data_IF_601810956564
#
_entry.id   IF_601810956564
#
_cell.length_a   1.000
_cell.length_b   1.000
_cell.length_c   1.000
_cell.angle_alpha   90.00
_cell.angle_beta   90.00
_cell.angle_gamma   90.00
#
_symmetry.space_group_name_H-M   'P 1'
#
loop_
_entity.id
_entity.type
_entity.pdbx_description
1 polymer ?
#
# COMPACT_ATOMS: atom_id res chain seq x y z
N UNK A 1 -43.06 46.90 38.52
CA UNK A 1 -43.98 48.20 37.88
C UNK A 1 -45.61 47.40 37.03
N UNK A 2 -46.40 47.30 38.04
CA UNK A 2 -47.84 46.21 37.15
C UNK A 2 -48.53 47.32 35.86
N UNK A 3 -48.38 46.77 35.09
CA UNK A 3 -49.12 47.76 33.71
C UNK A 3 -50.70 47.32 34.34
N UNK A 4 -51.51 48.24 33.66
CA UNK A 4 -52.91 48.34 33.89
C UNK A 4 -53.32 48.00 32.69
N UNK A 5 -54.44 47.40 32.56
CA UNK A 5 -55.17 47.07 31.12
C UNK A 5 -55.45 48.44 30.20
N UNK A 6 -55.00 48.85 28.99
CA UNK A 6 -55.83 49.94 27.82
C UNK A 6 -56.83 49.77 27.87
N UNK A 7 -57.55 49.19 28.25
CA UNK A 7 -59.44 49.25 27.93
C UNK A 7 -59.96 49.81 28.71
N UNK A 8 -60.10 51.32 28.48
CA UNK A 8 -61.17 52.02 29.36
C UNK A 8 -62.34 51.13 29.84
N UNK A 9 -62.39 51.22 31.09
CA UNK A 9 -63.16 49.99 31.93
C UNK A 9 -62.62 49.34 32.72
N UNK A 10 -61.54 48.74 32.66
CA UNK A 10 -60.90 47.25 32.74
C UNK A 10 -59.90 48.19 34.18
N UNK A 11 -60.13 47.61 35.25
CA UNK A 11 -59.37 48.02 36.64
C UNK A 11 -58.18 47.19 36.98
N UNK A 12 -58.07 45.79 35.91
CA UNK A 12 -57.40 44.92 36.38
C UNK A 12 -55.99 45.14 35.79
N UNK A 13 -54.91 44.26 36.65
CA UNK A 13 -53.31 44.75 36.23
C UNK A 13 -53.03 43.05 35.09
N UNK A 14 -52.33 43.55 33.94
CA UNK A 14 -51.27 42.54 33.16
C UNK A 14 -50.36 41.96 34.08
N UNK A 15 -50.71 40.31 34.15
CA UNK A 15 -49.90 39.51 34.52
C UNK A 15 -48.69 39.43 33.49
N UNK A 16 -47.26 39.24 34.57
CA UNK A 16 -45.81 39.33 33.91
C UNK A 16 -45.71 38.45 32.67
N UNK A 17 -46.33 37.44 32.36
CA UNK A 17 -45.85 36.19 31.25
C UNK A 17 -46.55 37.24 30.33
N UNK A 18 -47.37 38.79 29.97
CA UNK A 18 -47.91 39.25 29.01
C UNK A 18 -47.61 40.55 28.94
N UNK A 19 -46.51 40.85 29.72
CA UNK A 19 -45.84 42.86 29.44
C UNK A 19 -46.01 43.10 27.88
N UNK A 20 -45.91 42.54 26.80
CA UNK A 20 -45.80 42.86 25.47
C UNK A 20 -47.27 42.98 25.22
N UNK A 21 -48.14 42.68 26.34
CA UNK A 21 -49.79 42.51 25.45
C UNK A 21 -49.98 43.86 26.31
N UNK A 22 -50.89 44.63 25.26
CA UNK A 22 -51.45 46.19 25.59
C UNK A 22 -52.93 45.82 26.69
N UNK A 23 -53.41 44.19 26.74
CA UNK A 23 -54.95 44.14 27.39
C UNK A 23 -54.44 42.88 28.11
N UNK A 24 -55.62 43.19 29.06
CA UNK A 24 -55.25 41.71 30.24
C UNK A 24 -55.70 40.75 29.76
N UNK A 25 -56.91 40.30 28.90
CA UNK A 25 -57.56 39.47 28.58
C UNK A 25 -58.04 39.39 27.22
N UNK A 26 -58.05 38.28 26.18
CA UNK A 26 -58.55 38.52 24.50
C UNK A 26 -59.99 39.24 24.64
N UNK A 27 -61.08 39.09 25.57
CA UNK A 27 -62.22 40.09 25.59
C UNK A 27 -61.91 41.38 25.63
N UNK A 28 -61.16 41.62 26.63
CA UNK A 28 -60.37 43.45 26.57
C UNK A 28 -60.24 43.92 25.15
N UNK A 29 -59.44 42.79 24.54
CA UNK A 29 -58.93 43.06 23.06
C UNK A 29 -60.35 43.33 22.00
N UNK A 30 -60.75 42.52 22.52
CA UNK A 30 -62.20 42.74 21.40
C UNK A 30 -63.10 43.54 21.69
N UNK A 31 -63.86 43.77 22.59
CA UNK A 31 -64.68 45.11 23.32
C UNK A 31 -63.89 46.15 22.24
N UNK A 32 -62.08 46.73 22.98
CA UNK A 32 -61.91 47.57 22.33
C UNK A 32 -61.88 47.75 20.89
N UNK A 33 -61.60 46.83 20.48
CA UNK A 33 -61.38 46.80 18.90
C UNK A 33 -63.36 46.95 18.39
N UNK A 34 -64.19 46.76 18.76
CA UNK A 34 -65.67 47.11 18.94
C UNK A 34 -65.84 48.21 19.05
N UNK A 35 -65.77 48.98 20.04
CA UNK A 35 -65.21 50.19 20.50
C UNK A 35 -64.73 51.70 18.97
N UNK A 36 -63.48 50.61 18.96
CA UNK A 36 -62.78 51.68 17.85
C UNK A 36 -63.75 51.90 16.31
N UNK A 37 -64.21 50.32 16.06
CA UNK A 37 -65.29 49.82 15.30
C UNK A 37 -66.47 50.74 15.03
N UNK A 38 -66.88 51.02 16.27
CA UNK A 38 -68.13 52.21 16.57
C UNK A 38 -67.97 53.40 16.34
N UNK A 39 -66.67 54.10 16.70
CA UNK A 39 -66.17 55.09 16.86
C UNK A 39 -65.50 55.97 15.48
N UNK A 40 -65.85 54.70 14.48
CA UNK A 40 -65.42 55.21 12.83
C UNK A 40 -63.46 54.81 12.88
N UNK A 41 -62.78 54.64 14.22
CA UNK A 41 -61.11 54.64 13.92
C UNK A 41 -60.67 53.64 13.18
N UNK A 42 -61.06 52.91 12.87
CA UNK A 42 -61.02 51.32 12.19
C UNK A 42 -61.01 51.89 10.43
N UNK A 43 -61.51 52.65 10.01
CA UNK A 43 -61.66 53.31 8.75
C UNK A 43 -60.18 54.60 8.27
N UNK A 44 -59.53 55.12 9.51
CA UNK A 44 -58.46 55.83 9.57
C UNK A 44 -57.10 55.30 9.09
N UNK A 45 -56.69 53.88 8.87
CA UNK A 45 -55.64 53.58 8.54
C UNK A 45 -55.34 52.83 6.65
N UNK A 46 -56.17 52.46 6.28
CA UNK A 46 -56.36 52.08 4.85
C UNK A 46 -55.58 53.12 4.00
N UNK A 47 -56.19 54.29 4.12
CA UNK A 47 -54.98 55.40 2.90
C UNK A 47 -54.11 55.57 2.97
N UNK A 48 -53.04 54.47 2.80
CA UNK A 48 -51.37 55.52 2.93
C UNK A 48 -50.34 54.36 2.23
N UNK A 49 -51.36 53.85 0.76
CA UNK A 49 -50.26 52.95 0.09
C UNK A 49 -49.44 54.10 -0.57
N UNK A 50 -47.30 53.49 0.51
CA UNK A 50 -46.79 54.50 -0.72
C UNK A 50 -46.43 54.76 -1.82
N UNK A 51 -46.49 55.59 -2.57
CA UNK A 51 -45.87 55.94 -3.77
C UNK A 51 -44.97 54.94 -4.37
N UNK A 52 -45.31 54.77 -5.52
CA UNK A 52 -44.20 53.91 -6.69
C UNK A 52 -42.89 54.44 -5.97
N UNK A 53 -42.62 55.55 -6.13
CA UNK A 53 -41.27 56.99 -5.80
C UNK A 53 -40.95 55.86 -4.74
N UNK A 54 -41.42 56.32 -3.66
CA UNK A 54 -41.40 55.89 -1.85
C UNK A 54 -40.98 54.56 -1.97
N UNK A 55 -41.51 53.46 -2.38
CA UNK A 55 -41.17 52.30 -2.69
C UNK A 55 -40.01 51.82 -3.73
N UNK A 56 -39.43 52.79 -4.33
CA UNK A 56 -38.28 52.57 -5.17
C UNK A 56 -37.37 53.48 -4.41
N UNK A 57 -37.36 54.20 -4.11
CA UNK A 57 -36.35 55.04 -2.80
C UNK A 57 -36.11 54.16 -1.57
N UNK A 58 -37.00 53.59 -1.04
CA UNK A 58 -36.83 52.59 0.39
C UNK A 58 -36.15 51.26 -0.36
N UNK A 59 -36.47 50.49 -1.30
CA UNK A 59 -35.60 49.21 -1.70
C UNK A 59 -34.21 50.18 -2.16
N UNK A 60 -33.73 51.26 -2.99
CA UNK A 60 -32.84 51.67 -2.78
C UNK A 60 -32.04 51.65 -1.40
N UNK A 61 -32.26 52.61 -0.31
CA UNK A 61 -32.05 52.86 0.42
C UNK A 61 -31.51 51.51 1.10
N UNK A 62 -32.31 50.61 1.12
CA UNK A 62 -32.46 48.93 1.62
C UNK A 62 -31.16 48.05 0.91
N UNK A 63 -31.15 48.94 -0.41
CA UNK A 63 -30.37 47.79 -1.45
C UNK A 63 -28.59 48.22 -0.78
N UNK A 64 -28.68 49.78 -0.59
CA UNK A 64 -27.49 50.40 0.16
C UNK A 64 -27.11 50.31 0.71
N UNK A 65 -28.04 50.09 1.76
CA UNK A 65 -27.74 49.33 3.05
C UNK A 65 -27.01 48.17 3.34
N UNK A 66 -27.70 47.08 2.61
CA UNK A 66 -27.42 45.53 2.46
C UNK A 66 -25.88 45.58 1.83
N UNK A 67 -25.69 46.50 0.88
CA UNK A 67 -24.03 46.73 0.03
C UNK A 67 -23.18 47.24 0.96
N UNK A 68 -23.78 48.44 1.80
CA UNK A 68 -22.30 48.58 2.82
C UNK A 68 -22.45 47.53 3.77
N UNK A 69 -23.60 46.49 4.43
CA UNK A 69 -22.99 46.07 5.56
C UNK A 69 -22.81 44.57 5.49
N UNK A 70 -22.57 44.20 3.55
CA UNK A 70 -21.47 43.40 3.13
C UNK A 70 -20.29 43.84 2.93
N UNK A 71 -19.97 44.72 2.30
CA UNK A 71 -18.59 45.76 2.34
C UNK A 71 -17.95 45.67 3.79
N UNK A 72 -18.78 46.04 4.83
CA UNK A 72 -18.17 46.11 6.20
C UNK A 72 -17.89 44.99 7.08
N UNK A 73 -18.45 43.71 6.57
CA UNK A 73 -18.45 42.13 6.67
C UNK A 73 -16.84 41.74 5.80
N UNK A 74 -16.75 42.51 5.09
CA UNK A 74 -15.68 41.62 4.03
C UNK A 74 -14.36 42.22 4.65
N UNK A 75 -14.83 43.73 4.92
CA UNK A 75 -13.68 44.60 5.04
C UNK A 75 -13.46 44.13 6.52
N UNK A 76 -14.08 43.76 8.04
CA UNK A 76 -13.72 43.06 8.99
C UNK A 76 -13.32 41.92 8.94
N UNK A 77 -13.69 40.78 8.02
CA UNK A 77 -12.70 39.56 7.47
C UNK A 77 -11.63 39.91 7.07
N UNK A 78 -11.41 40.91 6.48
CA UNK A 78 -9.86 41.39 6.15
C UNK A 78 -9.24 41.73 7.13
N UNK A 79 -9.58 42.46 8.01
CA UNK A 79 -9.09 43.02 9.23
C UNK A 79 -8.30 41.73 10.16
N UNK A 80 -9.94 40.86 10.63
CA UNK A 80 -9.16 39.57 11.34
C UNK A 80 -8.08 38.66 10.54
N UNK A 81 -8.10 38.32 9.63
CA UNK A 81 -6.92 38.06 9.10
C UNK A 81 -5.89 38.32 8.93
N UNK A 82 -5.96 39.87 8.54
CA UNK A 82 -4.43 40.90 8.51
C UNK A 82 -4.16 40.37 9.77
N UNK A 83 -4.97 41.10 11.05
CA UNK A 83 -4.20 40.55 12.47
C UNK A 83 -3.90 38.96 12.56
N UNK A 84 -4.44 37.77 12.14
CA UNK A 84 -3.87 36.71 11.99
C UNK A 84 -2.46 36.57 11.66
N UNK A 85 -2.37 37.43 10.37
CA UNK A 85 -1.10 37.36 9.68
C UNK A 85 0.08 37.99 10.20
N UNK A 86 -0.30 39.29 10.98
CA UNK A 86 0.49 40.18 11.69
C UNK A 86 0.96 39.48 12.93
N UNK A 87 0.28 38.50 13.73
CA UNK A 87 0.80 37.78 14.80
C UNK A 87 1.08 36.52 14.37
N UNK A 88 0.50 35.81 13.29
CA UNK A 88 1.54 34.78 12.63
C UNK A 88 3.06 35.41 12.58
N UNK A 89 3.70 36.56 11.55
CA UNK A 89 4.51 37.00 11.04
C UNK A 89 5.56 37.33 13.03
N UNK A 90 4.48 38.03 13.64
CA UNK A 90 5.80 38.62 14.79
C UNK A 90 5.66 36.94 15.80
N UNK A 91 5.23 35.89 15.91
CA UNK A 91 4.97 34.42 16.33
C UNK A 91 6.68 33.76 15.62
N UNK A 92 6.69 34.10 14.51
CA UNK A 92 7.46 33.79 13.59
C UNK A 92 8.88 34.15 13.48
N UNK A 93 8.62 35.37 13.82
CA UNK A 93 9.93 36.63 13.68
C UNK A 93 10.78 36.66 15.27
N UNK A 94 9.87 35.77 16.29
CA UNK A 94 10.18 35.47 17.65
C UNK A 94 11.70 34.34 17.20
N UNK A 95 12.68 34.62 17.93
CA UNK A 95 13.73 33.81 17.62
C UNK A 95 13.16 32.46 18.12
N UNK A 96 14.18 31.75 17.08
CA UNK A 96 13.66 30.48 16.69
C UNK A 96 14.79 29.89 18.34
N UNK A 97 14.00 29.48 19.02
CA UNK A 97 14.76 28.60 20.42
C UNK A 97 15.07 27.25 19.72
N UNK A 98 16.45 27.13 19.47
CA UNK A 98 17.28 26.01 18.76
C UNK A 98 16.61 25.10 20.07
N UNK A 99 16.22 23.81 19.56
CA UNK A 99 15.82 22.86 20.56
C UNK A 99 17.22 21.77 21.08
N UNK A 100 17.52 21.57 22.12
CA UNK A 100 18.75 20.87 22.48
C UNK A 100 18.93 19.92 21.19
N UNK A 101 20.34 20.61 20.93
CA UNK A 101 21.23 19.71 19.60
C UNK A 101 21.29 18.41 20.34
N UNK A 102 20.30 17.50 19.46
CA UNK A 102 20.78 15.98 20.27
C UNK A 102 21.97 15.00 19.40
N UNK A 103 23.07 14.98 20.49
CA UNK A 103 24.56 13.99 19.35
C UNK A 103 23.67 13.28 18.82
N UNK A 104 23.54 12.94 17.58
CA UNK A 104 24.06 11.36 16.96
C UNK A 104 24.62 10.53 17.71
N UNK A 105 23.90 9.15 17.49
CA UNK A 105 24.77 7.71 18.10
C UNK A 105 25.19 7.62 17.46
N UNK A 106 26.78 8.08 17.13
CA UNK A 106 27.65 7.66 16.63
C UNK A 106 28.99 6.61 17.58
N UNK A 107 28.97 5.05 17.20
CA UNK A 107 29.58 4.36 18.59
C UNK A 107 30.47 3.40 17.45
N UNK A 108 31.47 3.19 18.16
CA UNK A 108 31.88 1.75 17.78
C UNK A 108 31.25 0.37 17.57
N UNK A 109 30.25 0.62 17.90
CA UNK A 109 29.66 -0.63 18.27
C UNK A 109 28.87 -1.17 17.18
N UNK A 110 28.99 -2.13 16.29
CA UNK A 110 28.31 -2.87 15.54
C UNK A 110 26.59 -2.79 15.68
N UNK A 111 26.31 -2.89 14.55
CA UNK A 111 24.67 -2.47 14.39
C UNK A 111 23.87 -3.67 14.18
N UNK A 112 23.36 -4.31 15.28
CA UNK A 112 22.55 -5.95 14.79
C UNK A 112 21.50 -5.64 13.98
N UNK A 113 21.18 -6.41 12.86
CA UNK A 113 20.87 -6.21 11.98
C UNK A 113 19.81 -7.81 11.28
N UNK A 114 18.57 -7.90 10.98
CA UNK A 114 18.21 -9.16 10.54
C UNK A 114 18.21 -8.51 8.98
N UNK A 115 18.07 -10.02 8.45
CA UNK A 115 17.73 -10.04 6.81
C UNK A 115 16.61 -10.89 6.26
N UNK A 116 15.64 -10.66 5.31
CA UNK A 116 14.73 -11.42 4.73
C UNK A 116 15.30 -11.25 2.98
N UNK A 117 15.06 -12.47 2.52
CA UNK A 117 15.62 -12.58 1.34
C UNK A 117 14.08 -13.20 0.55
N UNK A 118 13.75 -12.90 -0.75
CA UNK A 118 12.63 -13.35 -1.04
C UNK A 118 13.41 -14.16 -2.54
N UNK A 119 12.96 -15.89 -3.00
CA UNK A 119 13.36 -16.58 -3.77
C UNK A 119 12.41 -16.66 -4.21
N UNK A 120 11.67 -16.09 -5.62
CA UNK A 120 10.72 -16.56 -6.24
C UNK A 120 11.15 -16.77 -8.10
N UNK A 121 10.25 -17.70 -8.87
CA UNK A 121 9.87 -17.23 -10.70
C UNK A 121 11.66 -17.53 -11.09
N UNK A 122 12.16 -18.43 -10.46
CA UNK A 122 13.14 -19.05 -10.62
C UNK A 122 13.19 -19.82 -12.54
N UNK A 123 12.00 -20.44 -12.26
CA UNK A 123 11.94 -20.96 -13.57
C UNK A 123 12.96 -22.22 -14.34
N UNK A 124 13.04 -23.06 -13.32
CA UNK A 124 14.48 -23.71 -13.21
C UNK A 124 14.11 -24.75 -14.92
N UNK A 125 14.81 -24.50 -16.19
CA UNK A 125 14.51 -25.73 -17.15
C UNK A 125 13.59 -25.08 -18.00
N UNK A 126 13.22 -23.50 -17.76
CA UNK A 126 12.73 -22.47 -19.20
C UNK A 126 13.62 -22.30 -20.13
N UNK A 127 13.53 -23.07 -21.36
CA UNK A 127 14.26 -22.36 -22.55
C UNK A 127 13.82 -21.28 -23.58
N UNK A 128 14.67 -20.40 -23.52
CA UNK A 128 13.95 -19.60 -24.60
C UNK A 128 14.72 -19.17 -25.36
N UNK A 129 15.08 -19.72 -27.15
CA UNK A 129 16.10 -19.93 -28.16
C UNK A 129 16.13 -18.03 -28.60
N UNK A 130 16.73 -17.75 -28.41
CA UNK A 130 17.26 -16.12 -29.38
C UNK A 130 16.74 -16.00 -30.70
N UNK A 131 16.13 -16.61 -31.29
CA UNK A 131 15.49 -16.80 -32.31
C UNK A 131 14.08 -15.98 -32.20
N UNK A 132 13.30 -16.47 -30.84
CA UNK A 132 12.16 -16.66 -30.89
C UNK A 132 12.21 -15.10 -30.23
N UNK A 133 13.50 -14.40 -29.74
CA UNK A 133 13.09 -12.78 -29.30
C UNK A 133 13.59 -11.97 -30.35
N UNK A 134 14.04 -12.01 -31.69
CA UNK A 134 14.58 -11.40 -32.07
C UNK A 134 15.70 -11.11 -31.56
N UNK A 135 16.87 -11.89 -31.20
CA UNK A 135 18.04 -11.63 -31.36
C UNK A 135 18.57 -10.78 -30.01
N UNK A 136 17.39 -10.99 -29.03
CA UNK A 136 17.23 -9.98 -27.66
C UNK A 136 18.03 -10.64 -26.77
N UNK A 137 17.48 -11.81 -26.36
CA UNK A 137 18.00 -12.45 -24.69
C UNK A 137 17.56 -14.06 -25.32
N UNK A 138 18.06 -14.89 -24.48
CA UNK A 138 18.13 -16.22 -24.43
C UNK A 138 17.79 -16.43 -22.85
N UNK A 139 17.28 -17.60 -22.89
CA UNK A 139 17.70 -18.47 -21.40
C UNK A 139 17.48 -19.75 -21.37
N UNK A 140 17.98 -20.07 -20.92
CA UNK A 140 18.69 -21.60 -20.53
C UNK A 140 19.22 -22.19 -19.48
N UNK A 141 19.50 -23.39 -18.91
CA UNK A 141 19.79 -24.09 -17.39
C UNK A 141 21.04 -22.99 -16.98
N UNK A 142 22.14 -23.28 -18.16
CA UNK A 142 23.26 -22.61 -17.81
C UNK A 142 23.31 -21.31 -17.67
N UNK A 143 22.43 -20.41 -18.01
CA UNK A 143 22.06 -18.97 -17.32
C UNK A 143 21.40 -19.16 -16.54
N UNK A 144 20.58 -19.83 -15.82
CA UNK A 144 20.14 -19.62 -14.78
C UNK A 144 20.85 -20.43 -13.93
N UNK A 145 22.16 -20.84 -14.22
CA UNK A 145 23.19 -21.46 -13.06
C UNK A 145 23.47 -20.00 -12.30
N UNK A 146 23.85 -19.65 -13.28
CA UNK A 146 25.33 -18.37 -13.62
C UNK A 146 24.05 -17.22 -12.63
N UNK A 147 23.26 -17.05 -12.98
CA UNK A 147 22.23 -15.86 -12.60
C UNK A 147 22.06 -16.07 -10.91
N UNK A 148 21.75 -17.51 -10.49
CA UNK A 148 22.34 -17.97 -9.10
C UNK A 148 23.55 -17.12 -8.21
N UNK A 149 24.26 -17.78 -9.13
CA UNK A 149 25.98 -17.08 -9.00
C UNK A 149 25.94 -15.81 -8.81
N UNK A 150 25.35 -14.63 -9.93
CA UNK A 150 25.06 -13.50 -9.76
C UNK A 150 23.88 -12.98 -8.44
N UNK A 151 23.19 -13.91 -8.04
CA UNK A 151 22.19 -12.97 -6.58
C UNK A 151 23.46 -13.33 -5.55
N UNK A 152 24.03 -14.39 -5.19
CA UNK A 152 24.93 -14.90 -3.95
C UNK A 152 26.37 -13.29 -3.91
N UNK A 153 26.92 -13.27 -5.17
CA UNK A 153 27.70 -12.48 -5.43
C UNK A 153 26.63 -10.77 -5.08
N UNK A 154 25.84 -10.82 -5.09
CA UNK A 154 25.22 -9.28 -4.85
C UNK A 154 25.00 -9.19 -3.26
N UNK A 155 24.90 -10.50 -2.87
CA UNK A 155 24.60 -10.23 -1.44
C UNK A 155 25.76 -10.34 -1.01
N UNK A 156 27.04 -11.33 -1.17
CA UNK A 156 28.56 -10.68 -0.74
C UNK A 156 28.62 -9.17 -0.67
N UNK A 157 28.39 -8.76 -1.87
CA UNK A 157 28.67 -6.95 -2.17
C UNK A 157 27.72 -6.27 -0.92
N UNK A 158 26.55 -6.71 -0.95
CA UNK A 158 26.08 -5.90 0.34
C UNK A 158 26.17 -6.34 1.42
N UNK A 159 26.78 -7.09 2.00
CA UNK A 159 27.52 -7.85 3.05
C UNK A 159 27.93 -7.23 3.60
N UNK A 160 29.29 -6.95 2.41
CA UNK A 160 30.56 -5.82 2.52
C UNK A 160 30.42 -4.47 2.83
N UNK A 161 29.49 -3.93 2.22
CA UNK A 161 28.64 -2.59 2.79
C UNK A 161 28.14 -2.47 3.89
N UNK A 162 28.31 -3.81 4.09
CA UNK A 162 27.43 -3.17 5.56
C UNK A 162 28.29 -3.99 6.76
N UNK A 163 29.56 -3.17 6.25
CA UNK A 163 30.82 -2.88 7.49
C UNK A 163 30.30 -1.58 8.62
N UNK A 164 30.73 -2.49 10.08
CA UNK A 164 29.32 -2.01 10.70
C UNK A 164 28.19 -2.59 11.33
N UNK A 165 27.57 -3.82 10.52
CA UNK A 165 26.57 -4.47 11.14
C UNK A 165 26.45 -5.61 11.32
N UNK A 166 26.23 -6.36 12.17
CA UNK A 166 26.21 -8.21 12.14
C UNK A 166 24.37 -8.47 12.01
N UNK A 167 24.71 -9.73 10.93
CA UNK A 167 24.03 -10.00 10.15
C UNK A 167 23.52 -11.37 11.27
N UNK A 168 21.92 -11.11 11.82
CA UNK A 168 22.28 -12.07 13.15
C UNK A 168 20.84 -13.39 12.86
N UNK A 169 19.76 -13.16 12.00
CA UNK A 169 18.70 -14.05 11.47
C UNK A 169 18.71 -13.44 9.85
N UNK A 170 18.02 -14.90 9.15
CA UNK A 170 17.80 -14.72 8.30
C UNK A 170 16.49 -15.24 7.83
N UNK A 171 15.33 -14.87 7.19
CA UNK A 171 14.53 -15.28 6.64
C UNK A 171 14.51 -15.37 5.08
N UNK A 172 14.65 -16.81 4.85
CA UNK A 172 14.39 -17.24 3.52
C UNK A 172 12.83 -17.56 2.96
N UNK A 173 12.35 -16.82 2.30
CA UNK A 173 11.17 -16.96 1.73
C UNK A 173 10.79 -17.60 0.43
N UNK A 174 10.55 -18.67 0.11
CA UNK A 174 10.81 -19.57 -1.33
C UNK A 174 9.29 -19.46 -2.04
N UNK A 175 9.14 -18.35 -2.77
CA UNK A 175 7.54 -17.67 -2.95
C UNK A 175 7.20 -18.78 -4.18
N UNK A 176 7.53 -19.97 -4.35
CA UNK A 176 6.83 -20.54 -5.85
C UNK A 176 7.50 -20.33 -6.87
N UNK A 177 7.28 -20.89 -7.81
CA UNK A 177 7.58 -20.83 -9.41
C UNK A 177 9.22 -21.35 -9.56
N UNK A 178 9.67 -21.97 -8.59
CA UNK A 178 11.22 -22.45 -8.21
C UNK A 178 11.75 -23.59 -9.69
N UNK A 179 10.54 -24.12 -10.58
CA UNK A 179 10.50 -25.14 -11.89
C UNK A 179 9.97 -24.38 -12.78
N UNK A 180 10.13 -24.76 -14.19
CA UNK A 180 8.92 -23.85 -15.32
C UNK A 180 8.17 -25.02 -15.19
N UNK A 181 8.16 -26.25 -15.02
CA UNK A 181 6.95 -27.12 -15.17
C UNK A 181 6.72 -27.67 -16.65
N UNK A 182 5.73 -28.27 -16.38
CA UNK A 182 5.53 -28.70 -17.87
C UNK A 182 4.11 -29.16 -18.40
N UNK A 183 3.09 -28.48 -17.69
CA UNK A 183 1.76 -29.29 -17.19
C UNK A 183 0.75 -28.39 -16.90
N UNK A 184 1.49 -26.75 -17.48
CA UNK A 184 0.13 -25.65 -17.51
C UNK A 184 -0.40 -25.38 -18.97
N UNK A 185 0.17 -25.69 -19.97
CA UNK A 185 -0.06 -25.48 -21.02
C UNK A 185 0.86 -26.23 -22.23
N UNK A 186 -0.27 -26.94 -23.29
CA UNK A 186 0.41 -27.88 -23.86
C UNK A 186 1.29 -27.13 -24.71
N UNK A 187 1.61 -25.83 -24.99
CA UNK A 187 3.06 -25.23 -25.58
C UNK A 187 4.27 -24.92 -24.70
N UNK A 188 4.38 -26.02 -23.81
CA UNK A 188 5.18 -25.43 -22.69
C UNK A 188 6.15 -26.51 -23.04
N UNK A 189 5.78 -27.71 -23.42
CA UNK A 189 6.92 -28.39 -23.73
C UNK A 189 7.58 -28.79 -24.49
N UNK A 190 7.79 -27.17 -25.69
CA UNK A 190 8.59 -26.55 -26.57
C UNK A 190 9.08 -25.51 -26.06
N UNK A 191 9.13 -25.24 -24.81
CA UNK A 191 9.80 -24.23 -24.31
C UNK A 191 10.69 -24.39 -22.60
N UNK A 192 10.95 -25.92 -22.48
CA UNK A 192 11.81 -26.67 -21.53
C UNK A 192 12.76 -27.25 -22.22
N UNK A 193 14.28 -27.13 -21.20
CA UNK A 193 15.41 -28.07 -22.37
C UNK A 193 15.29 -29.08 -21.23
N UNK A 194 14.59 -28.94 -20.47
CA UNK A 194 14.74 -30.85 -19.36
C UNK A 194 13.43 -31.20 -18.87
N UNK A 195 13.16 -32.05 -18.42
CA UNK A 195 11.99 -32.70 -17.95
C UNK A 195 11.44 -32.41 -16.57
N UNK A 196 10.57 -32.04 -16.07
CA UNK A 196 10.34 -31.32 -15.22
C UNK A 196 11.29 -32.21 -13.43
N UNK A 197 11.12 -33.44 -13.82
CA UNK A 197 11.54 -34.59 -12.99
C UNK A 197 12.92 -33.70 -12.48
N UNK A 198 13.87 -33.56 -13.92
CA UNK A 198 15.30 -32.64 -13.73
C UNK A 198 15.15 -31.65 -13.28
N UNK A 199 14.41 -30.63 -13.76
CA UNK A 199 14.19 -29.20 -13.12
C UNK A 199 13.87 -29.27 -11.92
N UNK A 200 13.44 -30.11 -11.61
CA UNK A 200 13.05 -30.65 -9.70
C UNK A 200 14.47 -30.63 -8.66
N UNK A 201 15.11 -31.57 -9.62
CA UNK A 201 16.43 -31.99 -9.16
C UNK A 201 17.34 -30.66 -8.83
N UNK A 202 17.27 -30.63 -10.06
CA UNK A 202 18.44 -29.20 -10.28
C UNK A 202 17.99 -27.70 -9.49
N UNK A 203 16.70 -27.59 -9.37
CA UNK A 203 16.26 -26.52 -8.64
C UNK A 203 16.50 -26.89 -6.78
N UNK A 204 16.53 -28.12 -6.56
CA UNK A 204 17.10 -28.44 -4.89
C UNK A 204 18.72 -28.33 -5.07
N UNK A 205 19.13 -29.18 -6.06
CA UNK A 205 20.80 -28.53 -5.95
C UNK A 205 20.97 -26.76 -5.85
N UNK A 206 20.34 -26.25 -6.82
CA UNK A 206 20.87 -24.47 -6.75
C UNK A 206 20.40 -23.80 -5.23
N UNK A 207 19.10 -24.11 -4.70
CA UNK A 207 18.96 -23.43 -3.52
C UNK A 207 19.74 -24.00 -2.56
N UNK A 208 19.79 -25.54 -2.72
CA UNK A 208 20.87 -26.32 -1.57
C UNK A 208 22.40 -25.41 -1.26
N UNK A 209 22.98 -25.16 -2.74
CA UNK A 209 24.06 -24.18 -3.05
C UNK A 209 24.10 -23.12 -2.34
N UNK A 210 23.06 -22.42 -2.54
CA UNK A 210 22.12 -20.95 -2.21
C UNK A 210 22.78 -21.00 -0.77
N UNK A 211 21.47 -21.61 -0.03
CA UNK A 211 21.40 -22.10 1.26
C UNK A 211 22.72 -21.84 2.24
N UNK A 212 23.37 -23.02 1.32
CA UNK A 212 24.98 -23.35 2.16
C UNK A 212 25.85 -22.29 1.96
N UNK A 213 25.64 -21.12 1.33
CA UNK A 213 26.44 -19.89 1.01
C UNK A 213 26.29 -19.02 2.20
N UNK A 214 24.84 -18.85 2.35
CA UNK A 214 24.35 -18.34 3.12
C UNK A 214 24.89 -18.33 4.68
N UNK A 215 25.23 -19.70 4.68
CA UNK A 215 25.63 -20.48 5.96
C UNK A 215 26.82 -20.15 6.39
N UNK A 216 27.72 -19.41 5.63
CA UNK A 216 29.17 -19.03 5.56
C UNK A 216 29.00 -17.21 6.22
N UNK A 217 28.23 -16.79 6.53
CA UNK A 217 27.80 -15.24 6.47
C UNK A 217 28.54 -15.79 8.55
N UNK A 218 29.70 -14.79 8.83
CA UNK A 218 29.41 -14.78 9.90
C UNK A 218 28.59 -14.02 10.89
N UNK A 219 28.65 -14.91 11.83
CA UNK A 219 27.82 -14.22 13.57
C UNK A 219 26.68 -14.57 13.10
N UNK A 220 25.84 -15.53 12.01
CA UNK A 220 24.53 -15.59 11.22
C UNK A 220 24.38 -17.35 12.67
N UNK A 221 23.08 -16.77 13.32
CA UNK A 221 22.66 -17.75 14.22
C UNK A 221 21.41 -18.34 13.77
N UNK A 222 20.52 -18.24 12.96
CA UNK A 222 19.41 -18.72 12.33
C UNK A 222 19.14 -18.38 11.02
N UNK A 223 19.03 -19.02 9.96
CA UNK A 223 18.49 -19.54 8.81
C UNK A 223 17.00 -19.87 8.99
N UNK A 224 16.26 -18.88 8.38
CA UNK A 224 14.54 -19.74 8.46
C UNK A 224 13.93 -19.40 7.03
N UNK A 225 13.73 -20.93 6.83
CA UNK A 225 13.37 -20.97 5.47
C UNK A 225 11.59 -21.32 5.28
N UNK A 226 11.00 -20.84 4.53
CA UNK A 226 9.56 -20.78 4.41
C UNK A 226 9.29 -21.26 3.02
N UNK A 227 8.37 -22.22 2.46
CA UNK A 227 8.53 -22.75 1.36
C UNK A 227 7.00 -22.71 0.97
N UNK A 228 6.48 -22.12 -0.22
CA UNK A 228 4.99 -22.00 -0.68
C UNK A 228 5.09 -22.20 -1.94
N UNK A 229 4.31 -23.25 -2.87
CA UNK A 229 4.18 -23.63 -3.96
C UNK A 229 3.58 -22.40 -5.18
N UNK A 230 4.29 -22.29 -6.09
CA UNK A 230 3.91 -21.45 -7.10
C UNK A 230 3.00 -22.27 -8.73
N UNK A 231 2.76 -21.69 -9.54
CA UNK A 231 1.50 -22.07 -10.26
C UNK A 231 2.39 -23.07 -11.40
N UNK A 232 3.63 -22.94 -11.46
CA UNK A 232 4.49 -23.39 -12.13
C UNK A 232 5.12 -25.12 -12.01
N UNK A 233 4.90 -24.69 -10.57
CA UNK A 233 5.31 -25.96 -10.10
C UNK A 233 4.36 -27.09 -9.28
N UNK A 234 3.50 -27.05 -10.18
CA UNK A 234 1.51 -27.71 -10.00
C UNK A 234 2.29 -29.05 -11.49
N UNK A 235 1.60 -29.86 -10.92
CA UNK A 235 1.16 -31.29 -11.81
C UNK A 235 0.43 -31.32 -12.18
N UNK A 236 -0.58 -30.39 -11.87
CA UNK A 236 -1.73 -30.08 -12.86
C UNK A 236 -1.96 -28.86 -13.45
N UNK A 237 -2.59 -29.16 -14.62
CA UNK A 237 -3.08 -28.02 -15.36
C UNK A 237 -3.80 -26.56 -15.19
N UNK A 238 -5.00 -26.91 -14.07
CA UNK A 238 -5.80 -25.90 -14.09
C UNK A 238 -5.82 -25.84 -12.48
N UNK A 239 -5.90 -24.28 -12.07
CA UNK A 239 -5.73 -24.35 -10.66
C UNK A 239 -6.87 -24.65 -9.94
N UNK A 240 -6.77 -25.65 -8.85
CA UNK A 240 -7.33 -26.25 -7.99
C UNK A 240 -8.40 -24.88 -7.12
N UNK A 241 -9.25 -25.26 -6.39
CA UNK A 241 -9.82 -24.57 -5.51
C UNK A 241 -9.75 -25.12 -3.97
N UNK A 242 -8.68 -24.40 -3.22
CA UNK A 242 -8.46 -24.63 -1.68
C UNK A 242 -9.28 -25.25 -0.71
N UNK A 243 -11.13 -24.05 -1.15
CA UNK A 243 -12.32 -24.15 -0.52
C UNK A 243 -13.06 -25.48 -0.47
N UNK A 244 -12.56 -26.09 -1.65
CA UNK A 244 -13.04 -27.80 -2.04
C UNK A 244 -12.11 -28.75 -1.60
N UNK A 245 -11.11 -28.20 -0.92
CA UNK A 245 -10.10 -29.17 -0.73
C UNK A 245 -8.86 -29.77 -1.69
N UNK A 246 -8.71 -28.99 -2.94
CA UNK A 246 -8.39 -29.13 -3.93
C UNK A 246 -7.06 -29.25 -3.29
N UNK A 247 -5.73 -29.72 -3.41
CA UNK A 247 -4.14 -29.56 -3.27
C UNK A 247 -3.53 -28.85 -3.42
N UNK A 248 -3.67 -27.94 -4.66
CA UNK A 248 -3.07 -28.07 -6.41
C UNK A 248 -1.25 -26.99 -5.00
N UNK A 249 -1.12 -26.70 -4.09
CA UNK A 249 -0.60 -26.03 -3.34
C UNK A 249 0.19 -27.37 -2.68
N UNK A 250 0.12 -27.86 -2.66
CA UNK A 250 1.03 -29.31 -1.99
C UNK A 250 1.19 -30.33 -3.08
N UNK A 251 0.56 -30.75 -3.79
CA UNK A 251 0.70 -31.32 -5.19
C UNK A 251 2.18 -30.59 -6.08
N UNK A 252 3.09 -29.94 -5.62
CA UNK A 252 3.64 -29.43 -6.73
C UNK A 252 5.03 -29.91 -6.32
N UNK A 253 6.16 -29.41 -7.82
CA UNK A 253 7.42 -30.21 -7.23
C UNK A 253 7.77 -29.32 -6.14
N UNK A 254 7.65 -27.83 -5.91
CA UNK A 254 8.39 -26.61 -5.32
C UNK A 254 7.87 -27.49 -3.48
N UNK A 255 7.22 -28.32 -3.65
CA UNK A 255 6.55 -29.14 -2.23
C UNK A 255 7.54 -30.33 -2.05
N UNK A 256 7.62 -30.68 -3.21
CA UNK A 256 9.06 -31.60 -3.05
C UNK A 256 10.21 -31.37 -2.77
N UNK A 257 10.94 -30.25 -3.10
CA UNK A 257 11.54 -29.16 -2.80
C UNK A 257 12.00 -29.23 -1.38
N UNK A 258 11.09 -28.89 -0.86
CA UNK A 258 10.93 -28.24 0.16
C UNK A 258 11.16 -29.18 1.39
N UNK A 259 10.64 -30.37 1.14
CA UNK A 259 10.60 -31.70 1.84
C UNK A 259 12.66 -32.37 1.38
N UNK A 260 13.03 -31.83 0.27
CA UNK A 260 14.01 -32.73 0.31
C UNK A 260 15.62 -31.34 0.82
N UNK A 261 14.84 -29.95 1.08
CA UNK A 261 15.79 -29.18 1.91
C UNK A 261 15.46 -29.32 3.49
N UNK A 262 14.41 -29.64 3.89
CA UNK A 262 13.88 -30.25 5.21
C UNK A 262 15.17 -31.25 5.53
N UNK A 263 14.83 -32.36 4.56
CA UNK A 263 16.06 -33.59 5.02
C UNK A 263 17.66 -33.35 5.09
N UNK A 264 17.52 -32.18 3.85
CA UNK A 264 19.14 -32.07 3.05
C UNK A 264 19.90 -31.01 4.60
N UNK A 265 18.97 -30.40 5.57
CA UNK A 265 19.67 -29.13 6.36
C UNK A 265 19.31 -29.81 7.78
N UNK A 266 18.52 -31.32 8.14
CA UNK A 266 18.23 -31.74 9.56
C UNK A 266 19.10 -31.80 10.09
N UNK A 267 20.57 -31.99 10.37
CA UNK A 267 21.60 -31.97 10.94
C UNK A 267 22.59 -30.64 11.36
N UNK A 268 21.85 -29.37 10.70
CA UNK A 268 22.43 -27.81 10.81
C UNK A 268 21.67 -27.09 12.10
N UNK A 269 21.52 -26.74 13.09
CA UNK A 269 20.56 -26.32 14.01
C UNK A 269 20.43 -24.90 13.64
N UNK A 270 21.16 -24.13 12.52
CA UNK A 270 20.59 -23.12 12.75
C UNK A 270 19.52 -23.11 10.93
N UNK A 271 19.38 -23.64 10.67
CA UNK A 271 18.26 -24.13 9.59
C UNK A 271 17.08 -24.43 9.94
N UNK A 272 16.15 -23.75 10.06
CA UNK A 272 14.43 -23.84 10.05
C UNK A 272 13.77 -23.88 8.87
N UNK A 273 13.58 -25.15 8.72
CA UNK A 273 12.76 -25.30 7.25
C UNK A 273 10.76 -25.89 7.49
N UNK A 274 10.14 -24.74 6.34
CA UNK A 274 8.82 -24.53 7.03
C UNK A 274 8.48 -24.57 5.77
N UNK A 275 7.63 -25.95 5.33
CA UNK A 275 7.23 -26.23 3.93
C UNK A 275 5.53 -26.41 4.22
N UNK A 276 4.93 -25.01 3.14
CA UNK A 276 3.60 -24.99 4.05
C UNK A 276 2.82 -25.88 2.74
N UNK A 277 1.49 -26.13 4.00
CA UNK A 277 0.23 -26.72 2.93
C UNK A 277 -0.78 -25.79 3.33
N UNK A 278 -0.45 -24.76 2.81
CA UNK A 278 -0.98 -23.59 2.09
C UNK A 278 -0.90 -22.67 1.19
N UNK A 279 -1.62 -22.17 0.19
CA UNK A 279 -1.07 -21.53 -0.78
C UNK A 279 -0.44 -20.70 -0.30
N UNK A 280 -0.71 -19.61 1.00
CA UNK A 280 0.09 -19.11 1.82
C UNK A 280 1.07 -19.07 2.81
N UNK A 281 2.02 -18.90 3.43
CA UNK A 281 2.15 -19.27 4.62
C UNK A 281 2.61 -17.53 5.30
N UNK A 282 2.57 -17.63 6.73
CA UNK A 282 2.84 -16.45 7.15
C UNK A 282 4.19 -16.98 8.32
N UNK A 283 4.74 -15.47 9.02
CA UNK A 283 5.62 -15.68 10.24
C UNK A 283 5.78 -14.55 11.04
N UNK A 284 6.50 -14.57 12.16
CA UNK A 284 6.94 -13.16 12.55
C UNK A 284 8.73 -13.28 12.74
N UNK A 285 8.77 -12.24 11.97
CA UNK A 285 10.39 -11.93 12.26
C UNK A 285 10.82 -10.72 12.15
N UNK A 286 11.95 -10.37 12.90
CA UNK A 286 12.65 -8.96 13.39
C UNK A 286 11.51 -8.31 14.30
N UNK A 287 10.63 -8.77 14.76
CA UNK A 287 9.41 -7.75 15.41
C UNK A 287 8.00 -7.71 14.57
N UNK A 288 8.07 -8.19 13.04
CA UNK A 288 7.33 -7.70 12.40
C UNK A 288 6.68 -9.00 12.03
N UNK A 289 5.27 -9.12 11.55
CA UNK A 289 4.19 -10.22 10.94
C UNK A 289 4.61 -10.24 9.51
N UNK A 290 5.42 -11.04 8.83
CA UNK A 290 5.40 -11.19 7.31
C UNK A 290 3.84 -12.31 7.16
N UNK A 291 3.72 -11.91 5.58
CA UNK A 291 2.37 -13.21 5.08
C UNK A 291 3.01 -13.07 3.62
N UNK A 292 3.17 -14.37 3.27
CA UNK A 292 3.81 -14.34 1.18
C UNK A 292 3.10 -15.06 0.87
N UNK A 293 2.41 -15.39 -0.39
CA UNK A 293 2.02 -16.18 -1.31
C UNK A 293 2.80 -15.98 -2.38
N UNK A 294 2.55 -16.71 -3.84
CA UNK A 294 3.20 -16.54 -4.40
C UNK A 294 2.64 -15.64 -5.80
N UNK A 295 1.82 -15.51 -5.56
CA UNK A 295 0.46 -14.24 -6.34
C UNK A 295 -0.32 -14.49 -7.23
N UNK A 296 -0.48 -16.01 -7.75
CA UNK A 296 -1.01 -16.58 -9.45
C UNK A 296 -2.67 -16.46 -9.32
N UNK A 297 -3.18 -16.51 -7.67
CA UNK A 297 -4.21 -15.52 -7.35
C UNK A 297 -4.89 -14.39 -7.81
N UNK A 298 -3.98 -12.98 -7.84
CA UNK A 298 -4.21 -12.26 -7.72
C UNK A 298 -4.48 -11.74 -9.37
N UNK A 299 -6.05 -11.70 -9.91
CA UNK A 299 -6.31 -11.12 -10.92
C UNK A 299 -5.90 -9.44 -11.42
N UNK A 300 -5.42 -10.17 -12.66
CA UNK A 300 -5.05 -8.49 -13.72
C UNK A 300 -5.66 -7.83 -14.15
N UNK A 301 -6.55 -7.45 -13.77
CA UNK A 301 -8.15 -6.87 -13.85
C UNK A 301 -8.42 -5.56 -13.02
N UNK A 302 -8.26 -4.55 -13.42
CA UNK A 302 -8.91 -3.49 -12.97
C UNK A 302 -7.38 -2.68 -12.00
N UNK A 303 -7.55 -1.18 -12.56
CA UNK A 303 -6.76 -0.36 -11.83
C UNK A 303 -5.17 -0.91 -11.79
N UNK A 304 -4.55 -0.64 -12.29
CA UNK A 304 -3.16 -0.68 -12.45
C UNK A 304 -1.97 0.59 -13.63
N UNK A 305 -0.92 0.32 -13.47
CA UNK A 305 0.20 1.25 -14.23
C UNK A 305 1.46 0.53 -14.20
N UNK A 306 2.10 0.70 -15.35
CA UNK A 306 3.53 -0.04 -15.71
C UNK A 306 3.32 -1.44 -15.48
N UNK A 307 2.26 -1.70 -16.10
CA UNK A 307 2.10 -3.77 -15.89
C UNK A 307 2.07 -4.53 -14.63
N UNK A 308 1.62 -3.14 -13.77
CA UNK A 308 1.10 -4.06 -12.05
C UNK A 308 0.09 -3.58 -11.67
N UNK A 309 -0.86 -4.56 -11.58
CA UNK A 309 -2.27 -4.04 -11.15
C UNK A 309 -2.10 -4.20 -9.38
N UNK A 310 -1.80 -2.87 -9.19
CA UNK A 310 -1.78 -2.17 -8.08
C UNK A 310 -3.37 -2.29 -6.84
N UNK A 311 -4.47 -2.23 -7.83
CA UNK A 311 -5.33 -2.50 -7.06
C UNK A 311 -5.75 -3.71 -6.29
N UNK A 312 -5.75 -4.96 -7.01
CA UNK A 312 -5.83 -6.00 -6.41
C UNK A 312 -4.53 -6.82 -5.82
N UNK A 313 -3.24 -5.95 -6.14
CA UNK A 313 -2.46 -6.95 -5.24
C UNK A 313 -2.89 -5.80 -3.44
N UNK A 314 -2.81 -4.25 -3.53
CA UNK A 314 -3.26 -4.01 -2.28
C UNK A 314 -4.60 -4.81 -1.77
N UNK A 315 -5.67 -4.49 -2.36
CA UNK A 315 -6.80 -5.70 -2.09
C UNK A 315 -6.57 -7.00 -1.53
N UNK A 316 -5.66 -7.54 -2.03
CA UNK A 316 -5.08 -8.85 -1.79
C UNK A 316 -4.80 -9.28 -0.11
N UNK A 317 -3.34 -8.34 -0.29
CA UNK A 317 -2.58 -8.18 1.18
C UNK A 317 -3.56 -7.60 2.66
N UNK A 318 -4.81 -6.46 1.89
CA UNK A 318 -5.23 -6.28 2.69
C UNK A 318 -6.30 -7.39 3.67
N UNK A 319 -6.13 -8.15 2.35
CA UNK A 319 -7.40 -9.01 3.27
C UNK A 319 -6.86 -10.43 3.93
N UNK A 320 -5.47 -10.60 3.06
CA UNK A 320 -4.56 -11.47 4.50
C UNK A 320 -4.23 -10.61 5.73
N UNK A 321 -4.13 -9.05 5.83
CA UNK A 321 -3.83 -8.46 7.26
C UNK A 321 -5.57 -8.73 7.82
N UNK A 322 -6.41 -8.86 7.26
CA UNK A 322 -7.69 -8.87 8.01
C UNK A 322 -7.89 -10.53 8.55
N UNK A 323 -7.79 -11.24 7.62
CA UNK A 323 -7.88 -12.68 8.17
C UNK A 323 -6.90 -13.44 9.11
N UNK A 324 -5.23 -12.83 8.78
CA UNK A 324 -4.58 -12.76 10.34
C UNK A 324 -3.91 -12.06 11.28
N UNK A 325 -5.73 -11.11 11.51
CA UNK A 325 -5.63 -10.20 12.62
C UNK A 325 -4.07 -9.39 12.45
N UNK A 326 -4.14 -8.81 11.56
CA UNK A 326 -3.02 -7.50 11.18
C UNK A 326 -1.73 -8.40 10.55
N UNK A 327 -0.94 -7.35 9.83
CA UNK A 327 0.06 -7.68 8.26
C UNK A 327 1.23 -6.75 8.49
N UNK A 328 2.41 -6.66 8.82
CA UNK A 328 3.40 -5.36 8.36
C UNK A 328 4.07 -5.98 7.54
N UNK A 329 4.23 -7.06 6.53
CA UNK A 329 5.07 -6.77 4.83
C UNK A 329 4.35 -7.87 4.54
N UNK A 330 3.31 -7.88 3.34
CA UNK A 330 2.67 -8.79 2.66
C UNK A 330 4.07 -9.13 1.28
N UNK A 331 4.13 -10.65 0.93
CA UNK A 331 5.25 -10.92 -0.10
C UNK A 331 4.55 -11.22 -1.10
N UNK A 332 4.70 -11.10 -2.55
CA UNK A 332 4.30 -11.60 -3.74
C UNK A 332 5.53 -12.25 -4.62
N UNK A 333 5.13 -13.08 -5.12
CA UNK A 333 6.31 -13.28 -6.71
C UNK A 333 4.83 -13.20 -8.07
N UNK A 334 5.52 -14.13 -9.04
CA UNK A 334 4.33 -14.23 -10.18
C UNK A 334 4.59 -12.79 -11.29
N UNK A 335 4.58 -12.16 -10.79
CA UNK A 335 4.67 -10.89 -11.55
C UNK A 335 6.04 -10.69 -12.46
N UNK A 336 7.15 -11.27 -11.63
CA UNK A 336 8.52 -11.06 -12.17
C UNK A 336 8.34 -9.02 -12.49
N UNK A 337 8.06 -8.64 -11.50
CA UNK A 337 8.36 -7.09 -11.77
C UNK A 337 8.68 -6.14 -10.38
N UNK A 338 9.45 -6.29 -10.18
CA UNK A 338 9.76 -6.20 -8.44
C UNK A 338 8.88 -4.76 -8.34
N UNK A 339 8.43 -4.39 -6.98
CA UNK A 339 7.65 -3.19 -6.77
C UNK A 339 7.58 -3.46 -4.96
N UNK A 340 7.11 -2.15 -4.24
CA UNK A 340 7.38 -1.61 -3.21
C UNK A 340 5.82 -0.42 -3.35
N UNK A 341 4.96 -1.43 -2.49
CA UNK A 341 3.41 -0.31 -2.36
C UNK A 341 3.28 -0.40 -0.49
N UNK A 342 2.57 0.72 0.08
CA UNK A 342 2.22 0.61 1.12
C UNK A 342 1.02 -0.35 1.83
N UNK A 343 1.18 -0.64 3.07
CA UNK A 343 -0.11 -1.76 3.37
C UNK A 343 -0.33 -0.68 4.45
N UNK A 344 -1.65 0.13 4.55
CA UNK A 344 -2.24 0.89 5.65
C UNK A 344 -0.65 2.31 6.11
N UNK A 345 -0.60 2.59 6.94
CA UNK A 345 -0.10 3.57 7.56
C UNK A 345 1.50 2.98 7.62
N UNK A 346 2.05 1.67 8.10
CA UNK A 346 3.39 1.72 8.50
C UNK A 346 3.49 0.30 7.78
N UNK A 347 2.91 -1.07 7.27
CA UNK A 347 3.22 -1.63 6.52
C UNK A 347 3.70 -1.74 4.73
N UNK A 348 4.13 -2.80 4.54
CA UNK A 348 4.37 -2.53 3.42
C UNK A 348 4.17 -3.85 2.54
N UNK A 349 3.78 -3.79 1.04
CA UNK A 349 3.84 -4.83 0.48
C UNK A 349 5.39 -4.58 -0.73
N UNK A 350 5.63 -6.09 -1.23
CA UNK A 350 6.59 -6.22 -1.94
C UNK A 350 6.70 -7.53 -3.19
N UNK A 351 7.05 -7.23 -4.11
CA UNK A 351 6.43 -7.82 -5.06
C UNK A 351 8.00 -7.71 -5.65
N UNK A 352 8.53 -9.16 -6.06
CA UNK A 352 9.77 -10.09 -6.17
C UNK A 352 10.04 -9.37 -7.75
N UNK A 353 11.00 -10.07 -8.20
CA UNK A 353 11.73 -9.92 -9.63
C UNK A 353 11.25 -11.44 -9.89
N UNK A 354 12.22 -12.06 -10.86
CA UNK A 354 12.34 -13.15 -11.46
C UNK A 354 13.47 -13.21 -12.21
N UNK A 355 14.39 -14.68 -12.30
CA UNK A 355 15.32 -14.99 -12.97
C UNK A 355 15.04 -15.02 -14.58
N UNK A 356 14.15 -15.05 -15.15
CA UNK A 356 14.05 -15.30 -16.77
C UNK A 356 14.07 -13.42 -17.12
N UNK A 357 14.73 -13.14 -17.91
CA UNK A 357 14.73 -11.77 -18.31
C UNK A 357 13.24 -11.65 -19.30
N UNK A 358 13.00 -12.56 -20.00
CA UNK A 358 12.37 -12.04 -21.19
C UNK A 358 12.01 -13.04 -22.07
N UNK A 359 10.44 -13.33 -22.46
CA UNK A 359 10.45 -14.46 -23.32
C UNK A 359 9.35 -14.45 -24.49
N UNK A 360 9.47 -14.95 -25.62
CA UNK A 360 8.36 -14.51 -26.65
C UNK A 360 7.14 -14.02 -26.04
N UNK A 361 6.74 -14.54 -25.08
CA UNK A 361 5.51 -14.38 -24.32
C UNK A 361 5.46 -12.67 -23.75
N UNK A 362 6.66 -12.96 -22.56
CA UNK A 362 7.06 -11.04 -22.19
C UNK A 362 6.98 -10.32 -23.58
N UNK A 363 7.62 -10.23 -24.28
CA UNK A 363 7.36 -9.54 -25.41
C UNK A 363 6.83 -9.32 -26.61
N UNK A 364 5.95 -9.86 -26.53
CA UNK A 364 4.42 -10.18 -27.32
C UNK A 364 3.49 -9.47 -26.54
N UNK A 365 3.48 -9.35 -25.43
CA UNK A 365 2.00 -9.03 -24.39
C UNK A 365 3.16 -7.61 -23.65
N UNK A 366 3.73 -7.65 -23.17
CA UNK A 366 4.62 -6.23 -22.34
C UNK A 366 5.57 -5.62 -22.90
N UNK A 367 5.82 -5.67 -24.27
CA UNK A 367 7.02 -5.05 -25.18
C UNK A 367 8.46 -4.61 -23.76
N UNK A 368 8.74 -5.74 -23.28
CA UNK A 368 9.66 -5.62 -22.24
C UNK A 368 10.56 -6.44 -22.34
N UNK A 369 12.48 -5.99 -22.03
CA UNK A 369 12.75 -6.95 -21.64
C UNK A 369 13.12 -6.31 -19.90
N UNK A 370 13.06 -7.56 -18.83
CA UNK A 370 13.18 -7.53 -17.27
C UNK A 370 14.43 -7.68 -17.32
N UNK A 371 15.16 -6.75 -16.22
CA UNK A 371 16.20 -7.07 -15.55
C UNK A 371 16.35 -8.34 -14.87
N UNK A 372 16.27 -9.48 -14.59
CA UNK A 372 16.59 -10.77 -14.00
C UNK A 372 16.75 -9.95 -12.26
N UNK A 373 15.82 -10.61 -11.00
CA UNK A 373 16.86 -9.96 -9.87
C UNK A 373 15.17 -10.40 -8.78
N UNK A 374 16.29 -10.85 -7.39
CA UNK A 374 15.47 -11.11 -6.70
C UNK A 374 15.09 -9.76 -5.39
N UNK A 375 15.06 -9.89 -4.53
CA UNK A 375 14.60 -8.72 -3.19
C UNK A 375 15.30 -9.32 -1.69
N UNK A 376 16.15 -8.72 -1.00
CA UNK A 376 16.55 -8.73 -0.18
C UNK A 376 16.31 -7.28 0.91
N UNK A 377 15.99 -7.54 2.25
CA UNK A 377 15.22 -7.06 3.02
C UNK A 377 16.08 -6.52 3.65
N UNK A 378 16.25 -5.68 4.48
CA UNK A 378 16.90 -5.42 5.92
C UNK A 378 16.74 -4.89 6.80
N UNK A 379 16.30 -5.55 7.52
CA UNK A 379 15.54 -5.50 9.19
C UNK A 379 16.49 -4.44 10.00
N UNK A 380 16.31 -3.69 11.23
CA UNK A 380 17.02 -2.84 12.33
C UNK A 380 16.01 -2.98 13.12
N UNK A 381 16.06 -3.39 14.49
CA UNK A 381 14.95 -4.00 15.54
C UNK A 381 14.20 -3.13 16.04
N UNK A 382 15.29 -1.74 15.96
CA UNK A 382 14.11 -0.70 16.91
C UNK A 382 13.53 0.45 15.61
N UNK A 383 13.88 -0.04 14.42
CA UNK A 383 13.48 0.98 13.32
C UNK A 383 12.67 0.33 12.10
N UNK A 384 12.74 -0.62 12.32
CA UNK A 384 11.91 -1.40 11.39
C UNK A 384 12.76 -2.01 9.85
N UNK A 385 12.18 -2.00 8.62
CA UNK A 385 12.54 -1.86 7.52
C UNK A 385 13.83 -0.90 7.27
N UNK A 386 14.72 -0.66 7.02
CA UNK A 386 15.80 0.13 6.81
C UNK A 386 16.32 0.36 5.17
N UNK A 387 16.41 -1.02 4.32
CA UNK A 387 16.51 -1.33 3.29
C UNK A 387 15.83 -2.03 2.12
N UNK A 388 15.55 -1.97 1.20
CA UNK A 388 14.89 -3.09 0.09
C UNK A 388 15.84 -2.53 -0.90
N UNK A 389 16.77 -3.77 -0.97
CA UNK A 389 17.89 -3.73 -2.16
C UNK A 389 17.27 -4.90 -2.84
N UNK A 390 17.40 -4.44 -4.20
CA UNK A 390 17.26 -5.42 -5.77
C UNK A 390 18.93 -6.35 -5.84
N UNK A 391 18.53 -7.65 -5.67
CA UNK A 391 19.76 -8.87 -6.03
C UNK A 391 20.26 -9.00 -7.27
N UNK A 392 20.22 -8.10 -8.13
CA UNK A 392 20.89 -8.10 -9.90
C UNK A 392 21.38 -9.52 -9.72
N UNK A 393 20.66 -10.38 -10.96
CA UNK A 393 21.05 -11.95 -11.73
C UNK A 393 21.34 -11.49 -13.11
N UNK A 394 22.02 -10.21 -13.79
CA UNK A 394 22.49 -9.91 -14.84
C UNK A 394 23.32 -11.09 -15.65
N UNK A 395 22.76 -11.98 -16.54
CA UNK A 395 23.57 -12.93 -17.42
C UNK A 395 23.44 -12.53 -18.91
N UNK A 396 24.39 -12.43 -19.54
CA UNK A 396 24.24 -12.03 -20.63
C UNK A 396 23.03 -10.45 -21.28
N UNK A 397 22.70 -9.67 -20.48
CA UNK A 397 21.33 -9.23 -20.59
C UNK A 397 21.98 -8.04 -21.96
N UNK A 398 21.09 -7.48 -22.94
CA UNK A 398 21.99 -6.33 -24.06
C UNK A 398 21.80 -4.75 -22.87
N UNK A 399 22.47 -3.93 -23.43
CA UNK A 399 22.74 -2.63 -22.98
C UNK A 399 21.87 -2.03 -24.01
N UNK A 400 20.81 -0.72 -22.97
CA UNK A 400 20.41 0.01 -24.26
C UNK A 400 21.33 0.49 -25.32
N UNK A 401 20.45 0.00 -26.23
CA UNK A 401 21.49 0.43 -27.39
C UNK A 401 22.33 -0.82 -28.32
N UNK A 402 22.44 -1.62 -27.58
CA UNK A 402 23.13 -2.57 -28.28
C UNK A 402 22.82 -4.06 -29.30
N UNK A 403 21.08 -3.72 -29.23
CA UNK A 403 20.48 -4.37 -29.68
C UNK A 403 20.33 -4.15 -31.36
N UNK A 404 20.70 -2.69 -31.68
CA UNK A 404 20.35 -2.06 -32.86
C UNK A 404 21.43 -2.39 -33.96
N UNK A 405 22.95 -2.51 -32.95
CA UNK A 405 24.32 -2.69 -33.69
C UNK A 405 24.55 -3.69 -34.81
N UNK A 406 23.35 -4.65 -34.85
CA UNK A 406 23.90 -5.80 -36.00
C UNK A 406 22.84 -6.22 -37.24
N UNK A 407 22.43 -4.99 -37.04
CA UNK A 407 21.70 -4.84 -38.65
C UNK A 407 22.77 -4.02 -39.89
#
# INVERSE_FOLDING_TARGET
MSRVCAFEGCSNTISKAKFRSKYCTDNCRKRNARLRYKRGESQAAVDATPSVEEQVEKERFRLEKNELARTLRELSRGEVKRKEYIQAIEDSLSSFTVSKIFPLAIGDKKTTVDWAIILSDWHIGQMTPIETTGGIYHQNLDISRRQVDKLLYAIGRIFHESEGKVVKNILLIIAGDIVEGDSMRPAQLRQIEIPVVKQTIEGFDLLAYFIRTLLQLPDLETLDIELVGGNHDRTTTKPGLAGLGETEYVDTFAWLIGAMLDRGFEDDPRVNVKNWETFFGFREFAGLRHVFEHGAGITRGGGGYGGIPFYPIVNTAQKHSTMLGGVDIAWFGHLHTPYTLPLGQEGRIIGNGALPATTAFVQSRYKTIRRPEQTLVEFHHKIGVTNIRPLYADVDLPKPGEVWEEL
#
